data_IF_859388789600
#
_entry.id   IF_859388789600
#
_cell.length_a   1.000
_cell.length_b   1.000
_cell.length_c   1.000
_cell.angle_alpha   90.00
_cell.angle_beta   90.00
_cell.angle_gamma   90.00
#
_symmetry.space_group_name_H-M   'P 1'
#
loop_
_entity.id
_entity.type
_entity.pdbx_description
1 polymer ?
#
# COMPACT_ATOMS: atom_id res chain seq x y z
N UNK A 1 -1.09 15.25 1.04
CA UNK A 1 -0.66 14.15 0.20
C UNK A 1 -0.02 14.78 -1.41
N UNK A 2 1.26 15.66 -0.83
CA UNK A 2 1.96 16.18 -1.84
C UNK A 2 2.06 14.98 -2.80
N UNK A 3 1.80 15.21 -4.18
CA UNK A 3 2.32 14.61 -4.90
C UNK A 3 3.38 14.74 -5.57
N UNK A 4 4.65 13.60 -5.70
CA UNK A 4 5.80 14.11 -6.21
C UNK A 4 6.10 14.22 -7.58
N UNK A 5 6.66 15.19 -8.14
CA UNK A 5 7.01 15.53 -9.03
C UNK A 5 8.18 14.74 -9.62
N UNK A 6 7.50 14.15 -11.03
CA UNK A 6 8.55 12.91 -11.52
C UNK A 6 10.07 13.80 -12.40
N UNK A 7 10.19 15.06 -12.12
CA UNK A 7 11.05 15.85 -13.09
C UNK A 7 12.26 15.97 -11.63
N UNK A 8 11.94 15.81 -10.23
CA UNK A 8 12.50 15.96 -9.28
C UNK A 8 12.96 14.60 -8.23
N UNK A 9 12.78 13.57 -8.80
CA UNK A 9 12.95 12.33 -8.22
C UNK A 9 14.49 12.30 -8.44
N UNK A 10 14.91 12.39 -7.00
CA UNK A 10 16.59 11.83 -6.87
C UNK A 10 15.98 9.97 -7.22
N UNK A 11 17.37 9.55 -7.83
CA UNK A 11 17.05 8.72 -8.10
C UNK A 11 17.01 7.56 -6.95
N UNK A 12 15.70 7.15 -7.00
CA UNK A 12 15.92 6.53 -5.53
C UNK A 12 16.38 4.62 -5.91
N UNK A 13 17.88 4.93 -5.62
CA UNK A 13 18.31 3.13 -5.71
C UNK A 13 17.38 2.51 -4.59
N UNK A 14 16.25 1.81 -5.23
CA UNK A 14 15.30 1.34 -4.59
C UNK A 14 15.91 -0.54 -4.24
N UNK A 15 17.32 0.21 -3.33
CA UNK A 15 18.05 -1.06 -3.00
C UNK A 15 16.85 -1.81 -1.97
N UNK A 16 16.32 -3.09 -2.08
CA UNK A 16 15.82 -3.61 -0.87
C UNK A 16 16.69 -3.88 0.31
N UNK A 17 16.71 -3.46 0.99
CA UNK A 17 17.95 -3.62 2.20
C UNK A 17 17.41 -4.90 2.91
N UNK A 18 16.28 -5.12 2.06
CA UNK A 18 15.81 -6.69 3.10
C UNK A 18 16.73 -7.85 2.51
N UNK A 19 17.44 -7.57 1.31
CA UNK A 19 18.27 -8.15 0.86
C UNK A 19 19.64 -8.47 1.72
N UNK A 20 19.72 -7.80 2.89
CA UNK A 20 21.55 -7.38 3.08
C UNK A 20 21.74 -7.80 4.15
N UNK A 21 20.44 -8.86 4.77
CA UNK A 21 21.13 -9.59 5.71
C UNK A 21 21.25 -11.01 6.04
N UNK A 22 21.61 -11.80 6.88
CA UNK A 22 22.29 -13.05 6.89
C UNK A 22 22.67 -13.59 6.55
N UNK A 23 24.05 -14.00 6.85
CA UNK A 23 24.56 -15.33 6.20
C UNK A 23 23.75 -16.60 5.74
N UNK A 24 23.66 -16.97 4.65
CA UNK A 24 22.73 -18.20 4.82
C UNK A 24 21.48 -17.90 4.18
N UNK A 25 20.11 -16.95 3.97
CA UNK A 25 19.33 -16.77 3.63
C UNK A 25 19.08 -17.30 2.09
N UNK A 26 18.86 -17.77 1.66
CA UNK A 26 18.70 -18.46 0.07
C UNK A 26 17.31 -17.41 -0.60
N UNK A 27 17.41 -16.60 -1.96
CA UNK A 27 16.56 -15.85 -2.40
C UNK A 27 15.83 -17.12 -2.79
N UNK A 28 14.32 -16.33 -3.00
CA UNK A 28 13.19 -17.25 -3.57
C UNK A 28 12.91 -18.31 -2.58
N UNK A 29 13.71 -18.95 -1.65
CA UNK A 29 13.37 -20.12 -0.53
C UNK A 29 12.91 -19.15 0.95
N UNK A 30 13.95 -18.50 1.26
CA UNK A 30 13.88 -17.42 2.65
C UNK A 30 13.43 -16.61 2.42
N UNK A 31 13.18 -15.94 1.42
CA UNK A 31 13.42 -14.28 1.16
C UNK A 31 11.96 -14.50 0.00
N UNK A 32 10.54 -13.98 0.40
CA UNK A 32 9.57 -13.61 -0.51
C UNK A 32 9.56 -12.03 -0.74
N UNK A 33 9.03 -11.49 -1.87
CA UNK A 33 8.56 -10.13 -2.23
C UNK A 33 7.03 -10.30 -1.64
N UNK A 34 6.51 -9.25 -1.20
CA UNK A 34 5.10 -8.97 -0.97
C UNK A 34 5.27 -7.66 -0.45
N UNK A 35 4.27 -6.67 -1.49
CA UNK A 35 4.28 -5.46 -1.25
C UNK A 35 3.05 -5.06 0.23
N UNK A 36 3.40 -3.78 0.80
CA UNK A 36 2.86 -3.49 1.74
C UNK A 36 1.44 -3.54 1.92
N UNK A 37 0.83 -4.05 1.07
CA UNK A 37 -0.81 -4.31 1.05
C UNK A 37 -1.10 -5.61 1.06
N UNK A 38 -0.27 -6.45 1.17
CA UNK A 38 0.02 -7.78 2.07
C UNK A 38 -1.51 -8.34 2.92
N UNK A 39 -1.14 -7.50 4.23
CA UNK A 39 -1.98 -7.45 5.25
C UNK A 39 -3.88 -7.14 4.98
N UNK A 40 -4.00 -6.96 3.82
CA UNK A 40 -5.76 -6.30 3.64
C UNK A 40 -5.94 -8.05 2.42
N UNK A 41 -5.10 -8.79 2.73
CA UNK A 41 -5.39 -9.56 1.67
C UNK A 41 -6.07 -10.95 2.58
N UNK A 42 -7.73 -11.34 2.80
CA UNK A 42 -8.12 -11.97 4.20
C UNK A 42 -8.75 -13.28 3.48
N UNK A 43 -8.88 -13.56 2.10
CA UNK A 43 -9.62 -13.99 1.78
C UNK A 43 -8.97 -14.64 -0.54
N UNK A 44 -8.84 -16.04 -0.71
CA UNK A 44 -8.50 -16.31 -1.68
C UNK A 44 -9.51 -16.35 -2.83
N UNK A 45 -9.71 -15.68 -3.85
CA UNK A 45 -10.83 -15.58 -4.64
C UNK A 45 -10.24 -16.12 -5.91
N UNK A 46 -11.29 -16.74 -7.22
CA UNK A 46 -10.92 -16.53 -7.93
C UNK A 46 -10.21 -15.39 -8.91
N UNK A 47 -9.87 -15.08 -9.87
CA UNK A 47 -8.83 -14.06 -10.35
C UNK A 47 -10.06 -13.35 -11.17
N UNK A 48 -11.39 -13.97 -11.56
CA UNK A 48 -12.63 -13.24 -12.35
C UNK A 48 -13.02 -12.90 -11.46
N UNK A 49 -13.46 -13.36 -10.19
CA UNK A 49 -14.70 -12.64 -8.72
C UNK A 49 -13.86 -11.39 -8.16
N UNK A 50 -12.52 -11.56 -8.44
CA UNK A 50 -10.97 -10.23 -7.99
C UNK A 50 -11.09 -9.12 -8.64
N UNK A 51 -11.29 -9.73 -9.46
CA UNK A 51 -11.44 -8.07 -10.92
C UNK A 51 -13.01 -7.80 -10.94
N UNK A 52 -13.74 -8.42 -10.31
CA UNK A 52 -15.40 -7.91 -10.67
C UNK A 52 -15.40 -7.26 -9.00
N UNK A 53 -15.03 -8.10 -7.91
CA UNK A 53 -15.29 -6.96 -6.76
C UNK A 53 -14.37 -5.38 -6.58
N UNK A 54 -13.18 -5.50 -7.20
CA UNK A 54 -12.16 -4.60 -7.40
C UNK A 54 -13.06 -3.00 -8.27
N UNK A 55 -13.89 -3.58 -9.28
CA UNK A 55 -14.66 -2.62 -10.09
C UNK A 55 -15.64 -2.14 -9.92
N UNK A 56 -16.57 -3.20 -8.87
CA UNK A 56 -17.34 -2.33 -8.20
C UNK A 56 -17.06 -1.53 -6.91
N UNK A 57 -15.97 -2.19 -5.87
CA UNK A 57 -15.61 -1.39 -4.67
C UNK A 57 -15.31 0.08 -6.01
N UNK A 58 -14.19 0.01 -6.93
CA UNK A 58 -13.90 1.49 -7.24
C UNK A 58 -15.15 2.14 -7.52
N UNK A 59 -16.10 1.97 -8.42
CA UNK A 59 -17.67 2.56 -8.65
C UNK A 59 -18.41 3.08 -7.58
N UNK A 60 -18.42 2.02 -6.21
CA UNK A 60 -18.99 2.76 -5.16
C UNK A 60 -17.93 3.82 -4.33
N UNK A 61 -16.72 3.78 -4.45
CA UNK A 61 -15.86 4.81 -4.44
C UNK A 61 -15.70 6.13 -5.36
N UNK A 62 -16.44 6.35 -6.27
CA UNK A 62 -16.73 7.31 -6.92
C UNK A 62 -17.65 8.31 -6.48
N UNK A 63 -18.59 6.96 -6.04
CA UNK A 63 -20.24 7.76 -5.90
C UNK A 63 -20.20 7.86 -4.05
N UNK A 64 -18.90 7.76 -3.66
CA UNK A 64 -18.80 7.85 -1.97
C UNK A 64 -18.66 9.54 -1.76
N UNK A 65 -19.21 10.33 -0.87
CA UNK A 65 -18.69 11.20 -0.77
C UNK A 65 -17.00 11.44 -0.45
N UNK A 66 -16.17 12.65 -1.13
CA UNK A 66 -15.36 13.13 -0.78
C UNK A 66 -15.28 13.13 0.70
N UNK A 67 -14.10 12.11 1.42
CA UNK A 67 -13.81 13.16 2.75
C UNK A 67 -13.34 14.24 2.74
N UNK A 68 -13.98 15.48 3.36
CA UNK A 68 -13.75 16.66 3.45
C UNK A 68 -13.80 16.38 5.59
N UNK A 69 -12.25 16.54 5.46
CA UNK A 69 -12.11 16.14 6.87
C UNK A 69 -12.39 17.52 7.35
N UNK A 70 -12.98 17.32 9.04
CA UNK A 70 -13.01 18.41 9.92
C UNK A 70 -13.54 17.12 11.10
N UNK A 71 -12.85 17.80 12.36
CA UNK A 71 -12.94 17.44 13.73
C UNK A 71 -11.47 17.54 13.99
N UNK A 72 -11.16 18.61 14.37
CA UNK A 72 -9.89 19.33 14.97
C UNK A 72 -10.72 18.68 17.12
N UNK A 73 -9.62 17.55 17.38
CA UNK A 73 -9.37 17.47 18.88
C UNK A 73 -8.56 19.20 19.16
N UNK A 74 -8.80 19.44 20.07
CA UNK A 74 -8.34 20.58 21.01
C UNK A 74 -7.24 20.65 21.82
N UNK A 75 -6.30 21.45 21.39
CA UNK A 75 -5.16 22.06 22.56
C UNK A 75 -6.11 22.57 23.52
N UNK A 76 -6.16 22.36 24.95
CA UNK A 76 -5.83 22.38 26.25
C UNK A 76 -6.43 21.30 27.53
N UNK A 77 -5.53 21.45 28.49
CA UNK A 77 -5.33 21.11 30.01
C UNK A 77 -5.83 19.87 30.54
N UNK A 78 -5.19 19.20 31.40
CA UNK A 78 -4.06 18.81 32.55
C UNK A 78 -2.78 18.76 32.53
#
# INVERSE_FOLDING_TARGET
MLGLDPDQLETAEHRLTLLESTDGAKAWKDIWGAGQGIGAIDRRLGTADLVARLRSEYQQALRAPLFTGSGTTALLEV
#
